data_IF_228228028414
#
_entry.id   IF_228228028414
#
_cell.length_a   1.000
_cell.length_b   1.000
_cell.length_c   1.000
_cell.angle_alpha   90.00
_cell.angle_beta   90.00
_cell.angle_gamma   90.00
#
_symmetry.space_group_name_H-M   'P 1'
#
loop_
_entity.id
_entity.type
_entity.pdbx_description
1 polymer ?
#
# COMPACT_ATOMS: atom_id res chain seq x y z
N UNK A 1 -82.34 57.84 -36.04
CA UNK A 1 -81.39 57.33 -34.81
C UNK A 1 -80.98 56.07 -34.93
N UNK A 2 -79.88 55.61 -35.32
CA UNK A 2 -79.43 54.50 -34.80
C UNK A 2 -78.53 54.63 -33.66
N UNK A 3 -79.01 53.45 -32.92
CA UNK A 3 -78.60 53.02 -31.67
C UNK A 3 -77.13 52.29 -31.77
N UNK A 4 -75.86 52.85 -31.87
CA UNK A 4 -74.61 51.47 -31.50
C UNK A 4 -74.51 50.47 -30.19
N UNK A 5 -74.88 49.44 -30.53
CA UNK A 5 -74.59 48.61 -29.31
C UNK A 5 -73.28 47.87 -29.70
N UNK A 6 -72.55 47.93 -28.55
CA UNK A 6 -71.38 47.80 -27.80
C UNK A 6 -70.98 46.66 -27.80
N UNK A 7 -70.14 45.99 -28.70
CA UNK A 7 -70.07 44.62 -28.75
C UNK A 7 -69.38 44.33 -27.30
N UNK A 8 -69.54 42.87 -26.30
CA UNK A 8 -68.84 42.84 -25.04
C UNK A 8 -67.42 41.70 -24.97
N UNK A 9 -67.19 41.38 -26.36
CA UNK A 9 -66.19 40.84 -26.64
C UNK A 9 -64.59 41.04 -26.37
N UNK A 10 -64.35 42.01 -26.11
CA UNK A 10 -62.47 42.32 -26.73
C UNK A 10 -62.23 42.27 -24.86
N UNK A 11 -62.65 42.30 -23.64
CA UNK A 11 -62.36 42.92 -22.65
C UNK A 11 -62.24 41.43 -21.88
N UNK A 12 -62.13 40.40 -22.41
CA UNK A 12 -62.50 39.12 -21.51
C UNK A 12 -61.52 38.40 -22.41
N UNK A 13 -61.28 38.97 -23.61
CA UNK A 13 -59.98 37.88 -24.03
C UNK A 13 -58.02 38.31 -23.52
N UNK A 14 -58.22 39.68 -23.44
CA UNK A 14 -57.24 40.17 -23.00
C UNK A 14 -57.15 40.19 -21.13
N UNK A 15 -58.05 39.68 -20.34
CA UNK A 15 -57.95 39.49 -19.13
C UNK A 15 -57.64 37.76 -19.40
N UNK A 16 -58.45 37.29 -20.15
CA UNK A 16 -58.04 35.58 -20.45
C UNK A 16 -56.09 35.52 -20.47
N UNK A 17 -55.57 36.24 -21.31
CA UNK A 17 -54.17 36.51 -22.04
C UNK A 17 -53.12 36.76 -20.70
N UNK A 18 -53.38 37.72 -19.76
CA UNK A 18 -52.83 37.94 -18.76
C UNK A 18 -52.88 36.67 -17.38
N UNK A 19 -53.96 35.96 -17.29
CA UNK A 19 -54.16 34.92 -16.62
C UNK A 19 -53.02 33.67 -16.95
N UNK A 20 -53.22 33.45 -18.10
CA UNK A 20 -52.64 32.56 -18.60
C UNK A 20 -51.26 32.77 -18.74
N UNK A 21 -50.70 34.35 -19.25
CA UNK A 21 -49.19 34.53 -18.76
C UNK A 21 -48.84 34.32 -17.25
N UNK A 22 -49.84 34.58 -16.42
CA UNK A 22 -49.34 34.50 -14.92
C UNK A 22 -49.50 33.39 -14.48
N UNK A 23 -49.98 32.26 -14.95
CA UNK A 23 -49.81 30.83 -14.61
C UNK A 23 -48.79 30.16 -15.38
N UNK A 24 -48.33 30.35 -16.41
CA UNK A 24 -47.24 29.91 -17.46
C UNK A 24 -46.00 30.16 -16.15
N UNK A 25 -45.84 31.46 -15.77
CA UNK A 25 -44.74 32.28 -14.74
C UNK A 25 -44.71 31.37 -13.54
N UNK A 26 -45.62 30.96 -13.09
CA UNK A 26 -46.42 30.20 -11.68
C UNK A 26 -45.54 28.31 -11.84
N UNK A 27 -46.13 28.08 -13.37
CA UNK A 27 -45.36 26.65 -13.83
C UNK A 27 -44.10 27.27 -13.43
N UNK A 28 -42.87 27.61 -14.73
CA UNK A 28 -41.83 27.64 -14.65
C UNK A 28 -41.24 28.14 -13.23
N UNK A 29 -41.89 29.22 -12.48
CA UNK A 29 -41.30 29.07 -11.05
C UNK A 29 -41.23 28.12 -9.98
N UNK A 30 -42.41 27.51 -10.20
CA UNK A 30 -42.64 26.00 -9.54
C UNK A 30 -41.88 24.79 -10.44
N UNK A 31 -41.24 25.05 -11.54
CA UNK A 31 -40.46 23.72 -12.02
C UNK A 31 -38.27 24.61 -11.38
N UNK A 32 -38.42 25.60 -11.86
CA UNK A 32 -36.86 26.24 -11.25
C UNK A 32 -37.01 25.90 -9.72
N UNK A 33 -37.93 25.65 -8.58
CA UNK A 33 -38.24 25.71 -7.57
C UNK A 33 -37.68 24.17 -7.44
N UNK A 34 -38.36 23.49 -8.32
CA UNK A 34 -38.49 21.81 -7.86
C UNK A 34 -36.81 21.27 -8.41
N UNK A 35 -36.59 21.71 -9.37
CA UNK A 35 -35.00 21.25 -10.09
C UNK A 35 -33.97 22.15 -8.79
N UNK A 36 -34.00 22.87 -8.04
CA UNK A 36 -33.56 23.57 -7.34
C UNK A 36 -33.49 23.12 -6.26
N UNK A 37 -34.63 22.29 -5.72
CA UNK A 37 -34.56 21.53 -4.75
C UNK A 37 -34.06 20.15 -4.84
N UNK A 38 -34.49 19.81 -6.05
CA UNK A 38 -33.50 18.40 -6.39
C UNK A 38 -31.92 18.36 -6.24
N UNK A 39 -31.22 19.35 -6.94
CA UNK A 39 -29.75 19.70 -7.08
C UNK A 39 -29.37 19.87 -5.54
N UNK A 40 -30.71 20.64 -4.82
CA UNK A 40 -30.01 20.61 -3.08
C UNK A 40 -29.76 19.37 -2.51
N UNK A 41 -30.56 18.25 -2.63
CA UNK A 41 -30.81 17.34 -2.12
C UNK A 41 -29.93 16.56 -2.51
N UNK A 42 -29.44 16.51 -3.96
CA UNK A 42 -28.53 15.68 -4.64
C UNK A 42 -27.24 15.69 -4.14
N UNK A 43 -27.03 17.59 -3.99
CA UNK A 43 -25.64 18.05 -3.56
C UNK A 43 -25.61 17.51 -1.58
N UNK A 44 -26.98 17.85 -1.02
CA UNK A 44 -26.98 17.02 0.41
C UNK A 44 -26.51 16.06 0.84
N UNK A 45 -27.29 14.76 -0.11
CA UNK A 45 -26.70 13.71 -0.02
C UNK A 45 -25.29 13.08 -0.46
N UNK A 46 -24.60 13.61 -1.71
CA UNK A 46 -23.48 13.33 -2.30
C UNK A 46 -22.40 13.98 -0.45
N UNK A 47 -22.80 15.11 0.13
CA UNK A 47 -22.02 15.87 1.51
C UNK A 47 -22.44 14.64 2.59
N UNK A 48 -23.39 14.54 2.53
CA UNK A 48 -23.66 13.89 3.65
C UNK A 48 -22.94 12.43 3.93
N UNK A 49 -23.22 12.10 2.60
CA UNK A 49 -23.21 9.89 2.24
C UNK A 49 -21.98 9.53 1.16
N UNK A 50 -21.77 10.16 0.74
CA UNK A 50 -20.48 9.85 -0.74
C UNK A 50 -19.16 10.26 0.50
N UNK A 51 -19.33 11.81 1.11
CA UNK A 51 -17.88 12.33 1.97
C UNK A 51 -17.94 11.67 2.59
N UNK A 52 -18.56 11.19 3.85
CA UNK A 52 -17.80 10.71 4.99
C UNK A 52 -17.58 8.45 5.06
N UNK A 53 -18.55 8.19 3.62
CA UNK A 53 -18.01 6.83 3.30
C UNK A 53 -17.20 7.06 2.60
N UNK A 54 -16.34 7.88 1.58
CA UNK A 54 -15.19 7.78 1.33
C UNK A 54 -13.82 8.40 2.29
N UNK A 55 -13.69 9.02 3.49
CA UNK A 55 -13.21 8.94 4.05
C UNK A 55 -13.29 7.55 5.01
N UNK A 56 -14.18 7.51 5.68
CA UNK A 56 -14.75 6.42 6.27
C UNK A 56 -14.21 4.91 5.85
N UNK A 57 -14.17 4.63 4.63
CA UNK A 57 -13.38 3.46 3.88
C UNK A 57 -11.58 4.08 3.89
N UNK A 58 -11.67 5.11 3.92
CA UNK A 58 -10.02 5.24 4.02
C UNK A 58 -9.24 5.16 5.40
N UNK A 59 -10.05 5.66 6.32
CA UNK A 59 -9.55 5.79 8.00
C UNK A 59 -9.54 4.19 7.94
N UNK A 60 -10.39 3.20 7.55
CA UNK A 60 -10.09 1.48 8.03
C UNK A 60 -9.33 1.24 7.07
N UNK A 61 -8.68 1.46 6.04
CA UNK A 61 -7.44 0.93 5.40
C UNK A 61 -6.52 1.68 5.83
N UNK A 62 -6.32 2.42 6.82
CA UNK A 62 -4.81 3.39 7.13
C UNK A 62 -4.33 2.47 8.05
N UNK A 63 -2.77 2.12 8.22
CA UNK A 63 -2.36 1.26 9.50
C UNK A 63 -1.42 2.10 10.38
N UNK A 64 -2.04 1.90 11.91
CA UNK A 64 -1.68 3.34 12.56
C UNK A 64 0.26 2.56 12.83
N UNK A 65 0.75 1.91 12.50
CA UNK A 65 2.07 1.52 12.57
C UNK A 65 2.98 2.51 11.43
N UNK A 66 2.43 3.15 10.26
CA UNK A 66 2.66 4.45 9.82
C UNK A 66 3.28 5.58 10.50
N UNK A 67 1.93 5.91 11.07
CA UNK A 67 1.59 6.89 12.18
C UNK A 67 2.66 7.02 13.06
N UNK A 68 3.45 5.65 13.63
CA UNK A 68 4.34 5.54 14.14
C UNK A 68 5.64 5.96 13.81
N UNK A 69 5.92 5.45 12.17
CA UNK A 69 6.99 5.52 11.85
C UNK A 69 7.46 6.99 11.16
N UNK A 70 5.72 7.87 10.61
CA UNK A 70 6.30 9.01 10.96
C UNK A 70 6.25 9.99 11.73
N UNK A 71 6.11 9.55 12.67
CA UNK A 71 6.76 10.27 14.35
C UNK A 71 7.71 10.02 14.83
N UNK A 72 8.97 9.28 14.32
CA UNK A 72 9.88 9.07 14.82
C UNK A 72 11.12 10.21 14.31
N UNK A 73 10.23 11.54 13.94
CA UNK A 73 11.01 12.73 13.71
C UNK A 73 12.50 13.21 12.99
N UNK A 74 12.68 11.57 11.82
CA UNK A 74 13.49 11.92 10.75
C UNK A 74 13.56 13.37 10.11
N UNK A 75 14.99 13.99 9.91
CA UNK A 75 14.53 14.94 9.08
C UNK A 75 13.88 15.08 7.70
N UNK A 76 13.46 15.96 7.21
CA UNK A 76 12.78 16.00 5.62
C UNK A 76 13.68 15.40 4.77
N UNK A 77 15.24 15.73 4.74
CA UNK A 77 15.63 15.33 3.94
C UNK A 77 16.09 13.74 3.75
N UNK A 78 15.97 13.62 5.04
CA UNK A 78 16.21 11.78 5.22
C UNK A 78 14.67 11.05 4.76
N UNK A 79 13.69 11.68 4.71
CA UNK A 79 12.26 10.97 4.72
C UNK A 79 11.83 12.23 3.11
N UNK A 80 12.71 12.25 1.97
CA UNK A 80 11.84 13.45 1.20
C UNK A 80 10.85 12.56 0.19
N UNK A 81 10.89 11.25 -0.01
CA UNK A 81 9.38 10.44 -0.68
C UNK A 81 9.17 8.95 0.06
N UNK A 82 8.29 8.84 0.61
CA UNK A 82 7.68 7.86 1.10
C UNK A 82 7.01 7.15 0.45
N UNK A 83 6.71 5.83 0.35
CA UNK A 83 5.74 4.68 -0.15
C UNK A 83 5.70 3.66 0.73
N UNK A 84 4.52 3.59 1.12
CA UNK A 84 4.27 2.33 2.09
C UNK A 84 3.26 1.60 1.28
N UNK A 85 3.07 0.11 1.77
CA UNK A 85 2.44 -1.01 1.09
C UNK A 85 2.44 -1.83 2.51
N UNK A 86 1.19 -2.43 2.14
CA UNK A 86 0.65 -3.38 3.38
C UNK A 86 0.61 -5.08 2.78
N UNK A 87 0.73 -6.10 3.22
CA UNK A 87 0.57 -7.50 2.87
C UNK A 87 -0.06 -8.18 3.68
N UNK A 88 -0.52 -8.89 3.15
CA UNK A 88 -1.10 -10.50 4.14
C UNK A 88 -2.42 -9.83 4.96
N UNK A 89 -2.87 -11.05 5.87
CA UNK A 89 -3.98 -10.66 6.91
C UNK A 89 -3.76 -10.12 8.39
N UNK A 90 -4.62 -9.09 8.75
CA UNK A 90 -4.71 -9.04 9.82
C UNK A 90 -5.22 -9.84 11.38
N UNK A 91 -5.60 -10.62 10.49
CA UNK A 91 -6.18 -11.88 11.26
C UNK A 91 -5.44 -13.35 11.16
N UNK A 92 -4.19 -12.76 10.55
CA UNK A 92 -3.36 -13.94 10.21
C UNK A 92 -3.96 -15.22 9.81
N UNK A 93 -5.15 -15.24 8.67
CA UNK A 93 -5.26 -16.49 8.08
C UNK A 93 -4.85 -17.09 7.45
N UNK A 94 -3.39 -16.48 7.12
CA UNK A 94 -2.17 -17.40 6.27
C UNK A 94 -0.73 -16.63 6.68
N UNK A 95 -0.63 -16.13 5.69
CA UNK A 95 0.25 -14.73 6.11
C UNK A 95 -0.07 -13.84 7.31
N UNK A 96 0.98 -13.60 8.17
CA UNK A 96 0.45 -12.38 8.88
C UNK A 96 0.37 -10.82 8.59
N UNK A 97 -0.22 -9.91 9.18
CA UNK A 97 0.33 -8.81 8.35
C UNK A 97 1.23 -7.90 8.37
N UNK A 98 2.53 -7.85 7.37
CA UNK A 98 3.78 -7.44 6.85
C UNK A 98 3.75 -5.89 6.65
N UNK A 99 4.04 -4.80 7.31
CA UNK A 99 4.12 -3.42 6.68
C UNK A 99 5.73 -3.50 5.93
N UNK A 100 5.37 -2.80 5.09
CA UNK A 100 6.31 -2.18 4.31
C UNK A 100 6.65 -0.81 4.07
N UNK A 101 7.79 0.13 4.07
CA UNK A 101 7.69 1.54 3.71
C UNK A 101 9.21 1.39 3.12
N UNK A 102 9.41 2.23 2.10
CA UNK A 102 10.45 2.30 1.24
C UNK A 102 10.30 3.88 1.42
N UNK A 103 11.61 4.82 1.57
CA UNK A 103 11.74 5.71 1.52
C UNK A 103 13.46 6.05 0.63
N UNK A 104 12.85 7.44 -0.18
CA UNK A 104 13.92 8.20 -0.55
C UNK A 104 14.74 9.05 0.17
N UNK A 105 16.00 9.55 0.53
CA UNK A 105 17.17 9.71 1.24
C UNK A 105 17.52 10.81 0.18
N UNK A 106 17.84 12.09 0.56
CA UNK A 106 18.47 13.41 -0.72
C UNK A 106 20.24 12.91 -0.17
N UNK A 107 20.77 12.35 1.06
CA UNK A 107 21.93 12.22 1.53
C UNK A 107 22.50 10.65 1.38
N UNK A 108 23.97 10.36 1.22
CA UNK A 108 24.48 9.18 1.29
C UNK A 108 23.69 8.22 2.56
N UNK A 109 23.80 6.65 2.43
CA UNK A 109 23.54 5.86 3.06
C UNK A 109 24.19 5.89 4.31
N UNK A 110 25.46 6.24 4.51
CA UNK A 110 25.88 5.79 5.92
C UNK A 110 25.40 7.21 6.94
N UNK A 111 24.78 8.61 6.33
CA UNK A 111 24.63 9.43 7.40
C UNK A 111 22.63 8.98 7.33
N UNK A 112 22.46 8.83 6.10
CA UNK A 112 20.56 8.27 6.47
C UNK A 112 20.28 7.18 7.55
N UNK A 113 21.24 6.29 7.28
CA UNK A 113 21.66 5.18 8.54
C UNK A 113 21.68 5.48 9.88
N UNK A 114 22.69 6.38 10.21
CA UNK A 114 22.49 7.10 11.52
C UNK A 114 21.17 8.15 12.14
N UNK A 115 20.32 8.74 11.23
CA UNK A 115 19.60 9.47 11.39
C UNK A 115 18.92 8.36 12.05
N UNK A 116 18.36 7.21 11.31
CA UNK A 116 17.43 6.59 11.67
C UNK A 116 17.55 5.76 12.58
N UNK A 117 18.69 5.16 12.87
CA UNK A 117 19.12 4.54 14.07
C UNK A 117 18.83 5.06 15.13
N UNK A 118 19.27 6.47 14.97
CA UNK A 118 19.20 7.01 16.64
C UNK A 118 17.68 7.60 16.80
N UNK A 119 17.08 7.61 15.58
CA UNK A 119 15.42 8.10 15.62
C UNK A 119 14.67 7.21 16.61
N UNK A 120 15.05 5.90 15.74
CA UNK A 120 14.49 4.59 16.33
C UNK A 120 14.50 3.88 17.81
N UNK A 121 15.73 4.45 18.19
CA UNK A 121 16.42 4.79 19.34
C UNK A 121 15.72 5.49 20.72
N UNK A 122 15.86 6.82 20.48
CA UNK A 122 14.73 7.74 21.04
C UNK A 122 13.58 7.60 20.93
N UNK A 123 12.68 6.87 19.73
CA UNK A 123 11.27 5.93 19.93
C UNK A 123 11.41 5.07 20.75
N UNK A 124 12.00 4.81 21.92
CA UNK A 124 11.80 3.09 22.47
C UNK A 124 12.29 1.88 21.69
N UNK A 125 13.10 2.21 20.54
CA UNK A 125 12.58 0.85 19.92
C UNK A 125 14.12 0.32 20.67
N UNK A 126 14.79 -0.48 21.04
CA UNK A 126 15.26 -1.47 21.19
C UNK A 126 16.65 -2.36 20.14
N UNK A 127 17.75 -1.86 19.90
CA UNK A 127 18.47 -2.95 18.84
C UNK A 127 18.37 -4.31 18.95
N UNK A 128 17.73 -5.22 18.18
CA UNK A 128 17.48 -6.36 18.49
C UNK A 128 19.01 -7.01 17.37
N UNK A 129 19.89 -7.87 18.73
CA UNK A 129 21.13 -8.95 17.96
C UNK A 129 20.63 -10.65 18.02
N UNK A 130 20.09 -10.67 17.05
CA UNK A 130 19.75 -12.46 16.47
C UNK A 130 20.43 -12.99 15.66
N UNK A 131 20.34 -14.40 15.61
CA UNK A 131 20.79 -15.04 14.46
C UNK A 131 19.81 -14.76 13.17
N UNK A 132 20.26 -14.62 12.39
CA UNK A 132 19.76 -14.34 10.68
C UNK A 132 19.26 -12.95 10.94
N UNK A 133 19.85 -11.78 11.87
CA UNK A 133 19.96 -10.56 11.16
C UNK A 133 21.37 -9.71 10.92
N UNK A 134 21.47 -9.38 9.44
CA UNK A 134 20.39 -10.14 8.41
C UNK A 134 20.83 -11.36 8.07
N UNK A 135 19.80 -12.23 7.04
CA UNK A 135 19.22 -12.85 6.81
C UNK A 135 20.65 -13.31 5.95
N UNK A 136 20.84 -12.60 5.32
CA UNK A 136 22.13 -12.85 3.88
C UNK A 136 23.18 -11.31 3.93
N UNK A 137 24.31 -11.13 4.09
CA UNK A 137 25.11 -10.21 3.83
C UNK A 137 24.48 -9.53 2.37
N UNK A 138 24.12 -8.50 2.71
CA UNK A 138 23.89 -7.09 2.00
C UNK A 138 24.67 -6.21 1.87
N UNK A 139 24.12 -5.49 0.66
CA UNK A 139 25.13 -4.16 0.64
C UNK A 139 24.70 -2.63 1.31
N UNK A 140 25.25 -1.47 2.26
CA UNK A 140 24.74 -1.13 3.50
C UNK A 140 24.64 -1.02 4.76
N UNK A 141 23.59 -0.47 5.47
CA UNK A 141 23.42 -0.68 6.39
C UNK A 141 22.35 -1.65 6.91
N UNK A 142 22.09 -2.81 7.21
CA UNK A 142 21.03 -3.53 8.09
C UNK A 142 21.12 -4.40 9.53
N UNK A 143 20.08 -3.64 10.16
CA UNK A 143 19.77 -3.52 11.55
C UNK A 143 18.24 -4.08 12.02
N UNK A 144 18.43 -5.01 12.95
CA UNK A 144 17.10 -5.54 13.49
C UNK A 144 17.00 -5.00 14.92
N UNK A 145 15.14 -4.09 14.89
CA UNK A 145 14.95 -3.14 15.45
C UNK A 145 13.54 -4.28 16.90
N UNK A 146 13.66 -4.40 17.65
CA UNK A 146 12.30 -4.61 19.00
C UNK A 146 11.82 -3.39 19.34
N UNK A 147 10.41 -3.44 19.73
CA UNK A 147 9.63 -2.98 20.66
C UNK A 147 8.34 -3.18 21.01
N UNK A 148 8.03 -3.56 21.93
CA UNK A 148 6.92 -4.10 22.42
C UNK A 148 6.28 -5.53 21.77
N UNK A 149 4.88 -5.46 20.94
CA UNK A 149 4.49 -6.82 20.09
C UNK A 149 5.36 -6.48 18.74
N UNK A 150 6.11 -5.35 18.27
CA UNK A 150 6.85 -5.49 16.89
C UNK A 150 8.27 -5.81 16.95
N UNK A 151 8.36 -6.28 15.48
CA UNK A 151 9.97 -6.36 14.80
C UNK A 151 9.97 -5.44 13.80
N UNK A 152 11.14 -4.85 13.35
CA UNK A 152 11.24 -3.68 12.16
C UNK A 152 13.01 -4.37 11.98
N UNK A 153 12.74 -4.34 10.79
CA UNK A 153 14.10 -4.73 10.09
C UNK A 153 14.33 -3.20 9.32
N UNK A 154 15.27 -2.62 9.28
CA UNK A 154 15.52 -1.17 8.55
C UNK A 154 17.01 -1.43 8.00
N UNK A 155 17.20 -1.11 6.16
CA UNK A 155 18.07 -1.70 5.58
C UNK A 155 18.03 -0.49 4.55
N UNK A 156 19.45 0.44 5.01
CA UNK A 156 20.02 1.65 4.23
C UNK A 156 20.95 1.45 3.42
N UNK A 157 20.44 1.79 2.13
CA UNK A 157 21.75 1.66 0.73
C UNK A 157 21.75 2.40 0.13
N UNK A 158 22.23 2.41 -1.11
CA UNK A 158 22.81 3.24 -2.29
C UNK A 158 21.05 2.91 -2.82
N UNK A 159 20.64 3.60 -3.73
CA UNK A 159 19.50 3.58 -4.52
C UNK A 159 19.82 2.86 -5.61
N UNK A 160 18.98 2.01 -6.17
CA UNK A 160 18.81 0.89 -7.06
C UNK A 160 18.35 1.70 -8.54
N UNK A 161 19.56 2.37 -9.32
CA UNK A 161 18.85 3.14 -10.88
C UNK A 161 18.50 2.21 -11.84
N UNK A 162 17.34 1.33 -10.90
CA UNK A 162 16.82 0.58 -12.75
C UNK A 162 15.47 1.61 -12.69
N UNK A 163 15.38 2.30 -13.74
CA UNK A 163 13.89 2.66 -14.35
C UNK A 163 12.80 1.75 -13.83
N UNK A 164 11.64 1.84 -13.28
CA UNK A 164 10.50 1.32 -13.08
C UNK A 164 10.15 1.10 -14.60
N UNK A 165 9.71 -0.06 -14.75
CA UNK A 165 8.88 -0.40 -16.20
C UNK A 165 7.93 0.68 -16.39
N UNK A 166 7.58 1.41 -17.72
CA UNK A 166 6.51 1.94 -17.69
C UNK A 166 5.32 0.68 -17.72
N UNK A 167 4.33 1.59 -17.51
CA UNK A 167 2.79 0.81 -17.03
C UNK A 167 2.27 -0.36 -18.66
N UNK A 168 2.75 -1.11 -18.58
CA UNK A 168 2.02 -2.14 -19.62
C UNK A 168 3.24 -2.76 -20.46
N UNK A 169 4.22 -2.29 -19.98
CA UNK A 169 5.07 -3.56 -21.00
C UNK A 169 5.88 -4.40 -20.20
N UNK A 170 5.75 -6.06 -20.89
CA UNK A 170 6.32 -7.08 -19.70
C UNK A 170 7.92 -6.93 -19.49
N UNK A 171 8.60 -7.73 -18.97
CA UNK A 171 9.53 -7.41 -18.09
C UNK A 171 10.82 -7.52 -19.15
N UNK A 172 11.53 -6.44 -19.89
CA UNK A 172 12.37 -6.99 -20.67
C UNK A 172 13.90 -7.73 -20.10
N UNK A 173 13.98 -9.09 -20.86
CA UNK A 173 15.08 -9.89 -20.81
C UNK A 173 15.98 -8.60 -20.56
N UNK A 174 17.43 -9.40 -19.20
CA UNK A 174 17.98 -8.99 -18.78
C UNK A 174 18.87 -8.23 -19.89
N UNK A 175 18.80 -6.93 -20.66
CA UNK A 175 19.61 -5.99 -20.75
C UNK A 175 21.11 -5.87 -19.98
N UNK A 176 21.73 -5.47 -20.70
CA UNK A 176 23.02 -5.07 -20.13
C UNK A 176 23.01 -4.00 -19.24
N UNK A 177 23.44 -3.86 -17.97
CA UNK A 177 23.40 -2.85 -16.95
C UNK A 177 23.50 -1.21 -17.58
N UNK A 178 22.46 -0.40 -17.86
CA UNK A 178 22.65 0.84 -18.23
C UNK A 178 23.67 1.52 -17.02
N UNK A 179 24.25 2.28 -17.61
CA UNK A 179 25.50 2.78 -16.96
C UNK A 179 24.25 3.60 -15.88
N UNK A 180 24.86 3.47 -14.60
CA UNK A 180 24.32 4.14 -13.71
C UNK A 180 24.41 5.70 -13.56
N UNK A 181 23.42 6.55 -14.05
CA UNK A 181 22.99 7.51 -13.70
C UNK A 181 23.22 8.28 -12.59
N UNK A 182 24.13 8.95 -12.20
CA UNK A 182 24.12 8.82 -10.07
C UNK A 182 23.03 9.08 -10.30
N UNK A 183 22.32 8.66 -9.58
CA UNK A 183 21.39 8.18 -8.47
C UNK A 183 21.99 9.08 -7.25
N UNK A 184 22.11 10.08 -6.81
CA UNK A 184 22.22 10.52 -5.85
C UNK A 184 21.53 10.30 -4.56
N UNK A 185 21.69 10.30 -2.95
CA UNK A 185 21.35 9.71 -1.84
C UNK A 185 21.05 8.31 -1.38
N UNK A 186 20.66 8.01 -0.77
CA UNK A 186 20.21 6.56 -0.48
C UNK A 186 18.12 6.21 -0.43
N UNK A 187 18.67 4.99 -0.36
CA UNK A 187 17.07 3.83 -0.20
C UNK A 187 16.92 3.68 1.13
N UNK A 188 15.79 3.92 1.75
CA UNK A 188 15.77 3.19 3.07
C UNK A 188 14.67 2.23 3.21
N UNK A 189 14.89 0.98 3.35
CA UNK A 189 13.49 -0.02 3.61
C UNK A 189 13.58 -0.27 5.09
N UNK A 190 12.18 -0.20 5.14
CA UNK A 190 11.74 -0.49 6.73
C UNK A 190 10.27 -1.54 6.72
N UNK A 191 11.00 -2.67 7.11
CA UNK A 191 9.97 -3.76 7.42
C UNK A 191 9.36 -3.86 8.88
N UNK A 192 8.43 -4.06 8.98
CA UNK A 192 7.78 -3.89 10.52
C UNK A 192 6.73 -5.26 10.34
N UNK A 193 6.88 -5.96 10.93
CA UNK A 193 6.04 -7.76 11.49
C UNK A 193 5.81 -7.38 13.16
N UNK A 194 4.65 -8.15 13.15
CA UNK A 194 4.29 -8.66 14.99
C UNK A 194 4.98 -9.78 15.19
N UNK A 195 5.75 -9.63 16.33
CA UNK A 195 6.92 -10.07 17.11
C UNK A 195 6.40 -12.07 17.08
N UNK A 196 5.31 -12.07 16.89
CA UNK A 196 4.77 -13.72 16.68
C UNK A 196 4.87 -14.30 15.51
N UNK A 197 4.72 -13.55 14.71
CA UNK A 197 5.03 -13.45 13.29
C UNK A 197 6.55 -13.66 12.56
N UNK A 198 7.34 -13.28 13.49
CA UNK A 198 9.15 -13.30 13.17
C UNK A 198 9.48 -14.50 14.02
N UNK A 199 9.95 -15.28 12.82
CA UNK A 199 10.62 -17.02 13.26
C UNK A 199 11.97 -16.62 13.96
N UNK A 200 12.46 -15.51 14.32
CA UNK A 200 13.45 -15.25 14.82
C UNK A 200 13.02 -14.88 16.70
N UNK A 201 11.98 -14.70 16.80
CA UNK A 201 11.67 -14.62 18.31
C UNK A 201 11.17 -16.50 18.90
N UNK A 202 11.13 -17.00 17.84
CA UNK A 202 10.37 -18.32 18.55
C UNK A 202 12.02 -19.53 18.82
N UNK A 203 11.42 -20.30 19.30
CA UNK A 203 12.34 -21.23 19.93
C UNK A 203 13.03 -21.44 18.86
N UNK A 204 14.35 -21.67 18.61
CA UNK A 204 15.10 -22.01 17.14
C UNK A 204 14.76 -23.74 17.55
N UNK A 205 14.68 -24.36 16.07
CA UNK A 205 14.18 -26.01 15.95
C UNK A 205 15.64 -26.37 16.59
N UNK A 206 15.94 -26.92 17.30
CA UNK A 206 17.60 -27.93 17.61
C UNK A 206 17.28 -28.91 16.92
N UNK A 207 17.86 -29.33 15.41
CA UNK A 207 17.97 -30.28 15.34
C UNK A 207 19.41 -30.83 15.89
N UNK A 208 19.74 -32.03 16.50
CA UNK A 208 20.69 -32.68 17.18
C UNK A 208 21.25 -33.11 15.98
N UNK A 209 22.46 -32.43 15.63
CA UNK A 209 23.22 -33.37 14.78
C UNK A 209 23.64 -34.80 14.74
N UNK A 210 23.29 -35.23 15.75
CA UNK A 210 23.68 -36.34 15.73
C UNK A 210 22.12 -37.93 15.02
N UNK A 211 21.14 -36.83 15.18
CA UNK A 211 20.03 -37.45 15.28
C UNK A 211 19.20 -37.62 13.11
N UNK A 212 20.01 -36.66 12.60
CA UNK A 212 20.33 -36.70 11.06
C UNK A 212 21.34 -37.59 10.97
N UNK A 213 20.54 -38.98 10.63
CA UNK A 213 21.45 -40.31 10.42
C UNK A 213 22.09 -39.88 9.16
N UNK A 214 23.80 -40.60 8.95
CA UNK A 214 24.41 -40.39 7.91
C UNK A 214 23.80 -40.86 6.92
N UNK A 215 23.32 -40.08 5.63
CA UNK A 215 22.81 -40.43 4.06
C UNK A 215 23.65 -41.83 3.90
N UNK A 216 23.21 -42.88 3.77
CA UNK A 216 23.96 -44.26 3.74
C UNK A 216 24.24 -43.62 1.74
N UNK A 217 25.43 -43.96 1.51
CA UNK A 217 26.17 -43.43 0.38
C UNK A 217 25.44 -44.91 -0.30
N UNK A 218 24.95 -44.85 -1.95
CA UNK A 218 24.42 -45.92 -2.42
C UNK A 218 25.79 -46.75 -2.82
N UNK A 219 25.82 -47.22 -2.33
CA UNK A 219 26.84 -48.90 -2.78
C UNK A 219 25.91 -49.74 -2.96
N UNK A 220 25.52 -49.29 -4.28
CA UNK A 220 24.87 -50.95 -5.00
C UNK A 220 26.18 -51.21 -5.91
N UNK A 221 26.88 -52.27 -4.79
CA UNK A 221 27.40 -53.16 -5.00
C UNK A 221 27.12 -54.61 -4.96
N UNK A 222 26.87 -55.24 -5.60
CA UNK A 222 26.38 -56.88 -5.33
C UNK A 222 25.33 -56.88 -6.16
N UNK A 223 24.74 -56.54 -7.39
CA UNK A 223 23.70 -56.53 -8.17
C UNK A 223 24.11 -58.52 -7.93
N UNK A 224 23.25 -59.68 -7.20
CA UNK A 224 23.20 -60.93 -7.32
C UNK A 224 23.01 -61.57 -8.19
N UNK A 225 22.62 -61.15 -9.58
CA UNK A 225 22.20 -61.74 -10.49
C UNK A 225 23.16 -61.52 -11.92
N UNK A 226 24.14 -61.72 -11.91
CA UNK A 226 25.63 -61.39 -12.41
C UNK A 226 26.06 -62.62 -12.83
N UNK A 227 25.85 -63.73 -12.36
CA UNK A 227 26.11 -64.69 -13.13
C UNK A 227 25.64 -65.58 -14.04
N UNK A 228 26.84 -65.53 -14.99
CA UNK A 228 26.87 -66.03 -15.96
C UNK A 228 25.85 -67.90 -16.11
N UNK A 229 25.07 -67.96 -16.69
CA UNK A 229 24.81 -69.56 -16.56
C UNK A 229 25.45 -70.20 -18.23
N UNK A 230 26.23 -71.03 -18.43
CA UNK A 230 27.08 -71.56 -19.09
C UNK A 230 26.36 -72.60 -20.07
N UNK A 231 26.20 -72.32 -21.07
CA UNK A 231 25.27 -73.30 -22.61
C UNK A 231 25.78 -74.29 -22.70
N UNK A 232 25.23 -75.47 -22.47
CA UNK A 232 25.67 -77.07 -22.76
C UNK A 232 26.14 -77.11 -24.29
N UNK A 233 27.21 -77.42 -24.62
CA UNK A 233 26.99 -77.76 -26.11
C UNK A 233 26.20 -79.04 -26.74
#
# INVERSE_FOLDING_TARGET
MARAEAAPGEADDAAGGLRGARSELRRQMRERRRLRMGILALVSVVLLGAVPLFFGLRTLSHDPVFDTLDALGVPSWAAAKTVDNVSGSRWCFQDCRLRERTVESQKAWKETAQVYEAALSRDGWERWKVDRCPEQQVKGSYTCWRRDELTLDLWVREPTCVPAPADGEAPPSPAPAAAAGECAGSLVSVKVRNAIDDERTGPQPSTDPSLTGEDPYPTLTDDPLGEATPSPS
#
